data_IF_099825459164
#
_entry.id   IF_099825459164
#
_cell.length_a   1.000
_cell.length_b   1.000
_cell.length_c   1.000
_cell.angle_alpha   90.00
_cell.angle_beta   90.00
_cell.angle_gamma   90.00
#
_symmetry.space_group_name_H-M   'P 1'
#
loop_
_entity.id
_entity.type
_entity.pdbx_description
1 polymer ?
#
# COMPACT_ATOMS: atom_id res chain seq x y z
N UNK A 1 30.81 60.46 31.11
CA UNK A 1 31.65 59.40 31.79
C UNK A 1 33.21 59.94 31.54
N UNK A 2 33.58 60.81 31.42
CA UNK A 2 34.96 60.48 32.78
C UNK A 2 36.94 60.90 32.30
N UNK A 3 36.81 62.13 31.83
CA UNK A 3 38.37 62.34 31.51
C UNK A 3 39.28 61.95 32.85
N UNK A 4 40.17 61.33 32.42
CA UNK A 4 41.53 61.96 33.22
C UNK A 4 42.64 62.06 32.91
N UNK A 5 43.23 63.18 32.27
CA UNK A 5 44.62 63.46 32.51
C UNK A 5 45.49 63.17 33.64
N UNK A 6 46.45 62.40 32.88
CA UNK A 6 47.46 62.94 34.13
C UNK A 6 48.99 63.49 33.90
N UNK A 7 49.27 64.51 33.37
CA UNK A 7 50.29 64.85 33.54
C UNK A 7 51.16 65.30 34.91
N UNK A 8 52.09 64.66 34.92
CA UNK A 8 52.69 65.47 35.99
C UNK A 8 54.49 65.36 36.22
N UNK A 9 54.62 66.90 35.33
CA UNK A 9 55.96 67.46 35.47
C UNK A 9 56.33 67.86 37.09
N UNK A 10 58.04 67.42 37.03
CA UNK A 10 58.21 68.00 38.28
C UNK A 10 59.69 68.64 37.95
N UNK A 11 59.44 70.51 37.77
CA UNK A 11 60.40 71.38 38.16
C UNK A 11 60.84 71.02 39.69
N UNK A 12 62.57 70.79 39.90
CA UNK A 12 62.98 71.25 40.89
C UNK A 12 63.95 72.45 40.77
N UNK A 13 63.95 73.37 41.38
CA UNK A 13 64.73 74.12 41.02
C UNK A 13 66.39 74.15 41.23
N UNK A 14 67.44 74.93 40.62
CA UNK A 14 69.02 75.06 39.98
C UNK A 14 69.10 76.11 41.79
N UNK A 15 70.46 75.32 42.17
CA UNK A 15 71.35 76.43 42.62
C UNK A 15 72.17 76.41 42.72
N UNK A 16 73.23 77.66 42.35
CA UNK A 16 74.80 77.48 42.37
C UNK A 16 75.73 77.19 43.44
N UNK A 17 76.89 77.19 43.47
CA UNK A 17 78.27 77.41 43.94
C UNK A 17 78.23 76.80 44.48
N UNK A 18 79.68 76.09 44.72
CA UNK A 18 80.99 76.28 45.13
C UNK A 18 81.77 74.97 44.46
N UNK A 19 82.91 75.46 43.96
CA UNK A 19 84.10 74.79 43.35
C UNK A 19 84.95 74.53 44.63
N UNK A 20 85.32 73.19 44.60
CA UNK A 20 86.88 73.16 45.10
C UNK A 20 87.70 72.79 43.57
N UNK A 21 88.72 73.84 43.00
CA UNK A 21 89.62 73.63 42.49
C UNK A 21 90.71 72.45 43.50
N UNK A 22 90.96 71.48 42.63
CA UNK A 22 91.83 70.57 42.96
C UNK A 22 92.10 69.06 42.40
N UNK A 23 93.46 69.36 41.47
CA UNK A 23 93.91 67.88 41.34
C UNK A 23 93.73 67.49 39.62
N UNK A 24 94.71 67.83 38.84
CA UNK A 24 94.50 67.20 37.00
C UNK A 24 94.69 65.49 37.67
N UNK A 25 94.01 64.77 38.26
CA UNK A 25 94.39 63.51 37.82
C UNK A 25 94.28 62.76 36.33
N UNK A 26 95.62 62.88 35.79
CA UNK A 26 95.03 62.49 34.49
C UNK A 26 94.24 61.02 33.90
N UNK A 27 93.11 61.08 33.54
CA UNK A 27 92.16 61.20 32.74
C UNK A 27 92.57 59.42 31.95
N UNK A 28 92.99 58.53 32.42
CA UNK A 28 93.50 57.42 31.77
C UNK A 28 92.53 57.78 30.42
N UNK A 29 93.70 57.67 28.74
CA UNK A 29 93.43 58.10 27.97
C UNK A 29 92.04 57.26 27.08
N UNK A 30 90.84 58.50 27.13
CA UNK A 30 89.53 57.90 27.10
C UNK A 30 89.67 57.03 25.38
N UNK A 31 89.78 56.14 25.61
CA UNK A 31 89.48 55.17 24.51
C UNK A 31 88.07 54.94 24.06
N UNK A 32 88.53 55.70 22.76
CA UNK A 32 87.20 55.95 21.99
C UNK A 32 86.83 54.64 21.14
N UNK A 33 86.45 54.19 21.96
CA UNK A 33 85.40 52.98 21.82
C UNK A 33 84.53 52.78 20.67
N UNK A 34 85.09 52.88 19.60
CA UNK A 34 84.15 52.86 18.18
C UNK A 34 82.84 52.77 18.75
N UNK A 35 82.05 53.60 18.52
CA UNK A 35 80.49 53.78 18.67
C UNK A 35 79.78 52.50 17.98
N UNK A 36 80.09 51.93 16.75
CA UNK A 36 79.83 51.01 16.16
C UNK A 36 80.10 49.75 17.07
N UNK A 37 81.33 49.45 17.96
CA UNK A 37 80.99 48.31 18.94
C UNK A 37 80.05 48.77 20.00
N UNK A 38 79.69 49.53 20.24
CA UNK A 38 78.45 49.47 21.12
C UNK A 38 76.77 48.97 20.42
N UNK A 39 76.73 49.88 18.96
CA UNK A 39 75.73 49.59 18.22
C UNK A 39 75.69 47.80 18.09
N UNK A 40 76.52 47.50 17.43
CA UNK A 40 76.85 45.87 17.33
C UNK A 40 76.36 44.85 18.18
N UNK A 41 76.64 45.58 19.30
CA UNK A 41 76.34 44.90 21.18
C UNK A 41 74.90 44.52 21.07
N UNK A 42 74.40 46.14 21.02
CA UNK A 42 73.12 46.33 21.70
C UNK A 42 71.86 46.02 20.07
N UNK A 43 72.53 46.19 19.36
CA UNK A 43 71.66 45.12 18.09
C UNK A 43 71.73 43.55 18.01
N UNK A 44 73.05 43.17 18.85
CA UNK A 44 72.95 41.85 18.89
C UNK A 44 72.13 41.28 20.12
N UNK A 45 71.79 42.14 21.25
CA UNK A 45 70.82 41.77 21.88
C UNK A 45 69.40 41.96 21.57
N UNK A 46 69.08 43.13 20.75
CA UNK A 46 67.86 43.33 20.47
C UNK A 46 67.44 42.77 19.32
N UNK A 47 68.00 42.22 18.52
CA UNK A 47 67.65 41.68 17.24
C UNK A 47 66.77 40.01 17.78
N UNK A 48 67.59 39.52 18.28
CA UNK A 48 67.26 37.94 18.91
C UNK A 48 65.56 38.37 19.73
N UNK A 49 65.65 39.53 20.78
CA UNK A 49 64.34 39.93 21.55
C UNK A 49 63.10 40.36 20.82
N UNK A 50 63.57 41.05 19.12
CA UNK A 50 62.28 41.45 18.58
C UNK A 50 61.91 40.29 17.48
N UNK A 51 63.37 39.93 17.25
CA UNK A 51 62.94 38.29 15.98
C UNK A 51 62.26 36.88 16.58
N UNK A 52 62.91 36.43 17.79
CA UNK A 52 62.01 35.54 18.53
C UNK A 52 60.71 35.22 18.61
N UNK A 53 59.34 36.61 19.35
CA UNK A 53 58.19 36.80 19.32
C UNK A 53 57.52 36.89 18.12
N UNK A 54 58.30 37.34 16.80
CA UNK A 54 57.97 37.65 15.43
C UNK A 54 57.49 36.00 14.53
N UNK A 55 58.81 35.37 15.30
CA UNK A 55 58.52 33.74 14.40
C UNK A 55 57.72 33.38 14.95
N UNK A 56 57.75 33.24 16.76
CA UNK A 56 56.66 32.44 16.88
C UNK A 56 55.29 33.26 16.97
N UNK A 57 55.41 34.10 16.51
CA UNK A 57 53.85 34.94 16.14
C UNK A 57 53.33 33.95 14.67
N UNK A 58 54.67 34.06 13.65
CA UNK A 58 54.17 33.34 12.34
C UNK A 58 54.53 31.54 12.50
N UNK A 59 54.93 31.18 13.38
CA UNK A 59 54.30 29.96 13.90
C UNK A 59 52.94 29.17 14.23
N UNK A 60 52.56 30.20 15.19
CA UNK A 60 51.39 29.98 15.38
C UNK A 60 50.17 30.88 14.25
N UNK A 61 50.25 31.91 13.17
CA UNK A 61 49.49 32.59 12.54
C UNK A 61 49.71 31.03 11.47
N UNK A 62 50.27 30.43 11.29
CA UNK A 62 50.36 29.09 9.88
C UNK A 62 49.16 28.31 10.87
N UNK A 63 49.75 28.08 11.67
CA UNK A 63 48.96 26.99 12.24
C UNK A 63 47.72 27.04 12.03
N UNK A 64 46.92 28.01 12.65
CA UNK A 64 45.41 28.37 12.75
C UNK A 64 45.00 28.56 11.36
N UNK A 65 45.95 29.40 10.41
CA UNK A 65 45.73 28.80 8.94
C UNK A 65 45.10 27.69 8.58
N UNK A 66 46.42 26.74 8.82
CA UNK A 66 46.06 25.51 8.60
C UNK A 66 44.60 24.55 8.61
N UNK A 67 44.36 25.32 10.54
CA UNK A 67 43.39 24.42 11.07
C UNK A 67 42.01 25.12 10.56
N UNK A 68 42.35 26.14 10.15
CA UNK A 68 40.76 26.43 9.15
C UNK A 68 40.28 26.37 8.30
N UNK A 69 41.54 25.86 7.36
CA UNK A 69 41.59 25.63 5.99
C UNK A 69 40.85 24.03 6.16
N UNK A 70 41.73 23.57 7.18
CA UNK A 70 41.07 21.87 7.51
C UNK A 70 39.46 21.55 7.71
N UNK A 71 39.36 23.32 8.68
CA UNK A 71 37.79 22.95 8.77
C UNK A 71 37.03 23.73 8.23
N UNK A 72 37.25 24.75 7.03
CA UNK A 72 36.19 24.83 5.68
C UNK A 72 36.30 24.02 5.04
N UNK A 73 37.05 23.17 5.10
CA UNK A 73 37.22 21.65 4.26
C UNK A 73 36.32 20.95 4.62
N UNK A 74 36.46 20.70 5.94
CA UNK A 74 35.32 19.68 6.90
C UNK A 74 34.15 20.17 6.18
N UNK A 75 33.62 21.84 6.77
CA UNK A 75 32.38 22.56 6.61
C UNK A 75 31.96 21.82 4.84
N UNK A 76 32.81 22.35 3.71
CA UNK A 76 32.04 22.00 2.32
C UNK A 76 32.07 20.36 2.24
N UNK A 77 32.67 19.21 2.86
CA UNK A 77 31.91 18.01 2.69
C UNK A 77 30.51 17.79 3.68
N UNK A 78 30.80 18.28 4.41
CA UNK A 78 29.46 18.03 5.41
C UNK A 78 28.14 18.80 4.73
N UNK A 79 28.70 20.11 3.79
CA UNK A 79 27.48 20.90 2.95
C UNK A 79 27.16 20.10 1.97
N UNK A 80 27.96 19.30 1.42
CA UNK A 80 27.63 18.54 0.13
C UNK A 80 27.11 17.28 0.69
N UNK A 81 27.10 16.75 1.73
CA UNK A 81 26.47 15.54 2.50
C UNK A 81 25.02 16.31 3.21
N UNK A 82 24.97 17.59 3.54
CA UNK A 82 23.61 17.81 3.94
C UNK A 82 22.87 18.07 2.89
N UNK A 83 23.35 18.70 1.43
CA UNK A 83 22.38 18.43 0.20
C UNK A 83 21.95 17.49 -0.45
N UNK A 84 23.02 16.37 -0.57
CA UNK A 84 22.60 15.32 -1.01
C UNK A 84 21.25 14.69 -0.27
N UNK A 85 21.54 14.70 1.13
CA UNK A 85 20.75 14.05 1.92
C UNK A 85 19.01 15.12 1.96
N UNK A 86 19.24 15.94 1.61
CA UNK A 86 17.98 16.77 1.56
C UNK A 86 17.26 16.27 0.04
N UNK A 87 18.17 16.02 -1.22
CA UNK A 87 17.65 15.36 -2.25
C UNK A 87 17.16 13.97 -2.07
N UNK A 88 18.13 13.42 -1.22
CA UNK A 88 17.49 12.00 -1.24
C UNK A 88 15.78 11.88 -0.01
N UNK A 89 15.55 13.07 0.68
CA UNK A 89 14.28 12.90 1.56
C UNK A 89 13.76 13.47 0.34
N UNK A 90 13.36 14.39 -0.09
CA UNK A 90 12.90 14.78 -1.29
C UNK A 90 12.13 13.81 -2.28
N UNK A 91 13.47 13.16 -2.87
CA UNK A 91 12.38 11.73 -3.48
C UNK A 91 12.00 10.84 -2.74
N UNK A 92 12.45 10.69 -1.40
CA UNK A 92 11.46 9.97 -0.87
C UNK A 92 10.30 10.19 -0.25
N UNK A 93 10.03 11.26 -0.42
CA UNK A 93 8.58 12.33 -0.17
C UNK A 93 8.04 12.15 -1.32
N UNK A 94 8.15 12.24 -2.48
CA UNK A 94 7.83 11.91 -4.09
C UNK A 94 7.41 10.65 -4.07
N UNK A 95 8.14 9.62 -3.90
CA UNK A 95 7.62 8.13 -4.06
C UNK A 95 6.46 7.85 -3.03
N UNK A 96 6.70 8.40 -1.52
CA UNK A 96 5.48 8.15 -0.71
C UNK A 96 4.52 8.72 -1.20
N UNK A 97 4.37 10.21 -1.45
CA UNK A 97 3.17 10.55 -2.14
C UNK A 97 2.48 9.55 -3.04
N UNK A 98 3.24 9.43 -4.11
CA UNK A 98 2.69 8.59 -4.72
C UNK A 98 2.40 7.29 -4.43
N UNK A 99 2.97 6.52 -3.59
CA UNK A 99 2.19 5.25 -3.17
C UNK A 99 0.67 5.34 -2.59
N UNK A 100 0.97 6.56 -1.76
CA UNK A 100 -0.65 6.95 -1.08
C UNK A 100 -1.14 7.18 -2.51
N UNK A 101 -1.15 8.08 -3.32
CA UNK A 101 -2.29 8.34 -4.45
C UNK A 101 -2.56 6.64 -5.04
N UNK A 102 -1.55 5.88 -5.23
CA UNK A 102 -1.71 4.34 -5.63
C UNK A 102 -2.62 3.52 -4.40
N UNK A 103 -2.33 3.90 -3.75
CA UNK A 103 -3.32 3.17 -2.53
C UNK A 103 -4.74 3.64 -2.52
N UNK A 104 -4.93 5.19 -2.35
CA UNK A 104 -5.88 5.57 -2.76
C UNK A 104 -6.41 4.93 -4.01
N UNK A 105 -6.03 5.29 -5.15
CA UNK A 105 -6.47 4.56 -6.58
C UNK A 105 -6.96 3.10 -6.46
N UNK A 106 -6.24 2.54 -5.93
CA UNK A 106 -6.51 0.76 -5.64
C UNK A 106 -7.97 0.59 -4.48
N UNK A 107 -7.93 1.64 -3.72
CA UNK A 107 -9.00 1.04 -2.60
C UNK A 107 -10.56 1.81 -3.18
N UNK A 108 -10.37 2.49 -4.33
CA UNK A 108 -11.63 3.18 -4.65
C UNK A 108 -12.28 2.30 -5.72
N UNK A 109 -11.00 2.24 -7.13
CA UNK A 109 -11.45 0.89 -7.36
C UNK A 109 -11.76 -0.62 -6.79
N UNK A 110 -10.77 -0.75 -5.74
CA UNK A 110 -11.85 -2.25 -5.07
C UNK A 110 -13.29 -1.81 -4.33
N UNK A 111 -13.31 -0.73 -3.99
CA UNK A 111 -14.92 -0.43 -3.85
C UNK A 111 -15.95 -0.48 -4.94
N UNK A 112 -15.59 -0.16 -6.02
CA UNK A 112 -16.02 -0.14 -7.73
C UNK A 112 -16.68 -1.21 -7.25
N UNK A 113 -15.65 -2.23 -7.60
CA UNK A 113 -15.81 -3.45 -8.00
C UNK A 113 -16.37 -4.43 -7.10
N UNK A 114 -16.18 -4.59 -6.07
CA UNK A 114 -17.21 -4.55 -4.59
C UNK A 114 -18.96 -4.10 -5.02
N UNK A 115 -18.90 -2.65 -5.42
CA UNK A 115 -20.61 -2.39 -5.75
C UNK A 115 -21.28 -3.27 -6.85
N UNK A 116 -20.36 -3.02 -7.95
CA UNK A 116 -20.84 -3.96 -8.74
C UNK A 116 -21.16 -5.46 -8.82
N UNK A 117 -19.95 -5.96 -8.22
CA UNK A 117 -20.42 -7.61 -7.51
C UNK A 117 -21.56 -7.90 -6.48
N UNK A 118 -21.77 -6.61 -5.58
CA UNK A 118 -23.16 -7.12 -4.97
C UNK A 118 -24.58 -6.43 -6.10
N UNK A 119 -24.30 -5.65 -7.13
CA UNK A 119 -24.93 -5.42 -7.82
C UNK A 119 -25.43 -6.73 -8.67
N UNK A 120 -24.61 -7.01 -9.63
CA UNK A 120 -24.48 -8.72 -10.19
C UNK A 120 -25.39 -9.39 -9.15
N UNK A 121 -24.90 -10.05 -8.15
CA UNK A 121 -25.47 -10.71 -7.20
C UNK A 121 -26.84 -10.53 -6.75
N UNK A 122 -27.33 -9.19 -6.98
CA UNK A 122 -29.13 -8.89 -6.65
C UNK A 122 -29.71 -9.19 -8.19
N UNK A 123 -29.00 -9.04 -9.65
CA UNK A 123 -29.51 -9.17 -10.55
C UNK A 123 -29.66 -10.76 -11.08
N UNK A 124 -28.50 -11.39 -10.51
CA UNK A 124 -28.62 -13.03 -9.93
C UNK A 124 -29.81 -13.55 -9.48
N UNK A 125 -30.35 -12.85 -8.44
CA UNK A 125 -31.12 -13.84 -7.57
C UNK A 125 -32.35 -12.87 -8.15
N UNK A 126 -32.45 -11.64 -8.82
CA UNK A 126 -33.65 -11.50 -9.36
C UNK A 126 -34.18 -12.08 -10.22
N UNK A 127 -33.41 -12.29 -11.02
CA UNK A 127 -33.49 -13.38 -12.47
C UNK A 127 -33.66 -15.03 -12.03
N UNK A 128 -32.67 -15.35 -11.27
CA UNK A 128 -33.39 -16.87 -10.58
C UNK A 128 -34.98 -16.66 -9.83
N UNK A 129 -35.33 -15.88 -9.98
CA UNK A 129 -36.80 -16.21 -9.16
C UNK A 129 -38.23 -16.20 -10.59
N UNK A 130 -37.76 -15.47 -11.29
CA UNK A 130 -38.52 -16.09 -12.32
C UNK A 130 -38.66 -17.17 -13.09
N UNK A 131 -37.01 -17.73 -13.43
CA UNK A 131 -36.87 -19.27 -13.74
C UNK A 131 -37.13 -20.25 -12.49
N UNK A 132 -36.98 -19.91 -11.72
CA UNK A 132 -37.85 -21.12 -10.71
C UNK A 132 -39.53 -21.18 -10.80
N UNK A 133 -40.02 -19.75 -10.62
CA UNK A 133 -41.36 -19.67 -11.06
C UNK A 133 -42.06 -20.34 -12.31
N UNK A 134 -41.21 -20.61 -13.78
CA UNK A 134 -41.49 -21.08 -14.45
C UNK A 134 -41.10 -22.39 -14.39
N UNK A 135 -40.24 -22.75 -13.81
CA UNK A 135 -39.96 -24.38 -13.59
C UNK A 135 -40.65 -25.18 -12.49
N UNK A 136 -41.70 -23.87 -11.74
CA UNK A 136 -42.43 -24.70 -11.35
C UNK A 136 -44.09 -24.85 -11.48
N UNK A 137 -43.90 -23.89 -12.64
CA UNK A 137 -45.33 -23.49 -13.73
C UNK A 137 -45.34 -25.21 -14.15
N UNK A 138 -44.16 -25.34 -15.29
CA UNK A 138 -43.87 -26.42 -16.20
C UNK A 138 -43.98 -28.18 -15.24
N UNK A 139 -43.65 -27.79 -14.04
CA UNK A 139 -43.91 -28.94 -13.64
C UNK A 139 -45.38 -29.42 -12.98
N UNK A 140 -46.12 -27.79 -12.16
CA UNK A 140 -47.62 -28.30 -12.37
C UNK A 140 -48.52 -28.28 -13.30
N UNK A 141 -47.93 -27.96 -14.88
CA UNK A 141 -48.03 -28.61 -16.18
C UNK A 141 -48.00 -29.54 -16.61
N UNK A 142 -47.13 -29.96 -16.17
CA UNK A 142 -46.64 -31.95 -16.45
C UNK A 142 -47.53 -32.54 -15.50
N UNK A 143 -47.51 -32.29 -14.17
CA UNK A 143 -48.75 -33.01 -13.48
C UNK A 143 -50.33 -32.85 -14.07
N UNK A 144 -50.72 -32.23 -14.39
CA UNK A 144 -52.09 -31.50 -15.03
C UNK A 144 -52.09 -32.44 -16.35
N UNK A 145 -51.61 -32.60 -17.26
CA UNK A 145 -51.13 -33.43 -18.17
C UNK A 145 -51.16 -34.77 -17.93
N UNK A 146 -50.26 -35.34 -17.29
CA UNK A 146 -50.22 -36.47 -16.63
C UNK A 146 -52.21 -37.34 -16.26
N UNK A 147 -52.33 -36.00 -14.95
CA UNK A 147 -54.20 -36.58 -14.65
C UNK A 147 -54.66 -36.78 -15.57
N UNK A 148 -54.77 -35.55 -16.60
CA UNK A 148 -55.39 -35.77 -17.78
C UNK A 148 -55.97 -37.41 -18.28
N UNK A 149 -54.16 -37.16 -18.82
CA UNK A 149 -54.22 -38.65 -19.77
C UNK A 149 -54.32 -39.68 -19.41
N UNK A 150 -54.56 -39.76 -17.81
CA UNK A 150 -54.70 -41.28 -16.43
C UNK A 150 -56.20 -40.85 -17.20
N UNK A 151 -56.85 -40.02 -16.98
CA UNK A 151 -57.64 -39.86 -16.63
C UNK A 151 -58.95 -40.66 -18.11
N UNK A 152 -58.46 -40.16 -18.91
CA UNK A 152 -58.56 -40.16 -20.33
C UNK A 152 -58.36 -41.53 -20.89
N UNK A 153 -56.99 -42.24 -20.07
CA UNK A 153 -56.87 -44.40 -20.64
C UNK A 153 -57.78 -45.11 -19.49
N UNK A 154 -58.25 -44.06 -18.58
CA UNK A 154 -59.31 -44.81 -17.67
C UNK A 154 -60.60 -44.92 -18.14
N UNK A 155 -60.88 -44.09 -18.69
CA UNK A 155 -62.65 -43.89 -19.65
C UNK A 155 -62.07 -44.47 -21.06
N UNK A 156 -61.11 -44.68 -22.02
CA UNK A 156 -61.11 -45.55 -22.92
C UNK A 156 -61.00 -46.94 -22.73
N UNK A 157 -59.86 -47.30 -21.46
CA UNK A 157 -60.47 -49.05 -20.74
C UNK A 157 -61.98 -49.66 -20.37
N UNK A 158 -62.41 -48.42 -19.56
CA UNK A 158 -63.97 -48.56 -19.23
C UNK A 158 -64.71 -48.94 -20.44
N UNK A 159 -64.68 -48.00 -21.36
CA UNK A 159 -65.37 -48.26 -22.66
C UNK A 159 -65.37 -49.69 -23.74
N UNK A 160 -63.78 -49.77 -23.47
CA UNK A 160 -63.54 -50.92 -24.56
C UNK A 160 -63.97 -52.00 -23.43
N UNK A 161 -63.66 -52.55 -21.88
CA UNK A 161 -64.43 -53.58 -21.45
C UNK A 161 -66.09 -53.73 -21.55
N UNK A 162 -66.86 -52.18 -21.50
CA UNK A 162 -68.18 -52.04 -21.74
C UNK A 162 -68.65 -52.90 -23.46
N UNK A 163 -67.41 -52.58 -24.32
CA UNK A 163 -68.04 -53.12 -25.72
C UNK A 163 -67.88 -54.43 -25.44
N UNK A 164 -66.51 -54.88 -25.14
CA UNK A 164 -66.64 -56.64 -24.94
C UNK A 164 -67.32 -57.37 -24.20
N UNK A 165 -67.63 -56.94 -22.86
CA UNK A 165 -69.24 -57.44 -22.18
C UNK A 165 -70.31 -57.06 -22.89
N UNK A 166 -70.46 -56.00 -23.78
CA UNK A 166 -71.84 -56.18 -25.10
C UNK A 166 -71.81 -57.41 -26.09
N UNK A 167 -70.13 -57.80 -27.08
CA UNK A 167 -70.19 -58.10 -27.59
C UNK A 167 -70.01 -59.72 -27.16
N UNK A 168 -69.61 -60.16 -26.08
CA UNK A 168 -69.69 -61.38 -24.97
C UNK A 168 -71.40 -61.43 -24.86
N UNK A 169 -72.00 -60.91 -24.28
CA UNK A 169 -73.69 -61.01 -24.08
C UNK A 169 -74.47 -61.15 -25.37
N UNK A 170 -74.10 -60.24 -26.54
CA UNK A 170 -74.36 -60.73 -28.20
C UNK A 170 -74.10 -62.38 -28.48
N UNK A 171 -72.87 -62.64 -28.51
CA UNK A 171 -72.32 -64.02 -28.69
C UNK A 171 -73.27 -65.27 -28.10
N UNK A 172 -73.94 -65.00 -26.04
CA UNK A 172 -74.76 -65.44 -26.00
C UNK A 172 -76.30 -65.52 -26.39
N UNK A 173 -76.81 -64.63 -26.75
CA UNK A 173 -77.72 -64.29 -27.21
C UNK A 173 -78.23 -64.96 -29.10
N UNK A 174 -76.91 -65.05 -29.89
CA UNK A 174 -77.20 -65.33 -30.88
C UNK A 174 -76.67 -67.33 -31.11
N UNK A 175 -76.71 -67.63 -29.69
CA UNK A 175 -76.66 -69.08 -29.40
C UNK A 175 -74.62 -69.49 -30.05
N UNK A 176 -74.20 -68.56 -30.36
CA UNK A 176 -72.72 -69.13 -31.38
C UNK A 176 -72.00 -69.56 -29.96
N UNK A 177 -72.47 -71.10 -29.43
CA UNK A 177 -71.53 -71.41 -28.81
C UNK A 177 -69.98 -71.23 -28.80
N UNK A 178 -69.23 -71.21 -27.42
CA UNK A 178 -67.77 -71.09 -27.65
C UNK A 178 -67.04 -72.34 -28.22
N UNK A 179 -66.62 -72.31 -29.25
CA UNK A 179 -66.16 -73.09 -30.09
C UNK A 179 -64.79 -72.61 -29.78
N UNK A 180 -64.03 -73.32 -27.78
CA UNK A 180 -62.78 -73.36 -27.90
C UNK A 180 -61.21 -72.62 -28.02
N UNK A 181 -61.62 -71.45 -28.93
CA UNK A 181 -61.05 -70.57 -29.41
C UNK A 181 -61.70 -69.01 -29.08
N UNK A 182 -60.92 -67.85 -28.88
CA UNK A 182 -60.91 -66.69 -28.99
C UNK A 182 -61.30 -66.13 -30.71
N UNK A 183 -62.51 -66.40 -31.26
CA UNK A 183 -62.38 -65.97 -32.74
C UNK A 183 -61.87 -64.44 -32.96
N UNK A 184 -63.10 -63.74 -31.88
CA UNK A 184 -63.61 -62.78 -32.01
C UNK A 184 -63.16 -61.72 -30.90
N UNK A 185 -61.50 -62.31 -30.65
CA UNK A 185 -60.41 -61.50 -29.93
C UNK A 185 -61.42 -60.24 -28.61
N UNK A 186 -62.60 -60.94 -28.20
CA UNK A 186 -63.10 -60.30 -27.06
C UNK A 186 -62.63 -60.30 -25.67
N UNK A 187 -61.41 -61.58 -25.18
CA UNK A 187 -60.69 -61.59 -24.58
C UNK A 187 -59.42 -61.07 -24.50
N UNK A 188 -59.20 -61.02 -25.84
CA UNK A 188 -58.12 -59.71 -26.17
C UNK A 188 -58.63 -58.40 -25.74
N UNK A 189 -59.86 -57.61 -26.00
CA UNK A 189 -60.03 -56.55 -25.70
C UNK A 189 -60.52 -56.29 -24.11
N UNK A 190 -60.68 -57.07 -23.37
CA UNK A 190 -60.72 -57.68 -22.38
C UNK A 190 -59.62 -57.41 -21.34
N UNK A 191 -58.19 -57.50 -22.00
CA UNK A 191 -56.91 -58.22 -21.73
C UNK A 191 -56.42 -56.01 -21.66
N UNK A 192 -56.78 -55.47 -23.08
CA UNK A 192 -56.59 -54.40 -23.36
C UNK A 192 -56.84 -53.23 -22.27
N UNK A 193 -58.42 -53.80 -22.28
CA UNK A 193 -59.31 -52.66 -21.29
C UNK A 193 -58.03 -52.96 -19.51
N UNK A 194 -58.04 -53.99 -19.13
CA UNK A 194 -57.62 -54.15 -17.87
C UNK A 194 -56.09 -53.31 -17.68
N UNK A 195 -55.19 -53.11 -18.91
CA UNK A 195 -54.00 -53.24 -19.47
C UNK A 195 -53.74 -51.87 -18.89
N UNK A 196 -54.90 -50.80 -19.96
CA UNK A 196 -55.31 -49.46 -19.60
C UNK A 196 -55.64 -49.03 -18.47
N UNK A 197 -56.22 -49.84 -17.72
CA UNK A 197 -56.69 -49.32 -16.34
C UNK A 197 -55.43 -49.34 -15.26
N UNK A 198 -54.92 -50.89 -15.45
CA UNK A 198 -53.46 -50.95 -14.56
C UNK A 198 -52.34 -49.30 -15.16
N UNK A 199 -52.41 -49.64 -16.48
CA UNK A 199 -51.27 -48.21 -16.38
C UNK A 199 -51.87 -47.08 -16.03
N UNK A 200 -52.87 -46.35 -16.26
CA UNK A 200 -53.85 -45.73 -15.17
C UNK A 200 -53.20 -45.54 -13.70
N UNK A 201 -53.46 -46.14 -13.32
CA UNK A 201 -53.37 -46.90 -11.82
C UNK A 201 -51.89 -46.52 -11.48
N UNK A 202 -51.31 -47.17 -12.22
CA UNK A 202 -49.46 -47.29 -11.98
C UNK A 202 -49.22 -45.83 -11.91
N UNK A 203 -49.54 -44.96 -13.01
CA UNK A 203 -48.99 -43.71 -13.36
C UNK A 203 -49.92 -42.22 -12.06
N UNK A 204 -50.72 -42.87 -11.31
CA UNK A 204 -50.93 -42.24 -9.94
C UNK A 204 -50.43 -42.56 -8.84
N UNK A 205 -50.01 -43.81 -8.36
CA UNK A 205 -49.02 -44.24 -7.62
C UNK A 205 -47.73 -43.40 -7.61
N UNK A 206 -47.03 -43.39 -8.85
CA UNK A 206 -45.85 -42.84 -8.71
C UNK A 206 -45.75 -41.10 -8.82
N UNK A 207 -47.02 -40.91 -8.99
CA UNK A 207 -47.25 -39.14 -8.66
C UNK A 207 -47.24 -38.66 -7.27
N UNK A 208 -48.07 -39.96 -6.31
CA UNK A 208 -48.20 -39.62 -5.31
C UNK A 208 -46.54 -39.71 -4.26
N UNK A 209 -45.57 -40.58 -4.76
CA UNK A 209 -44.35 -40.43 -4.48
C UNK A 209 -43.12 -39.34 -4.33
N UNK A 210 -43.84 -38.04 -5.18
CA UNK A 210 -42.65 -37.62 -5.35
C UNK A 210 -43.51 -36.02 -4.73
N UNK A 211 -45.12 -36.18 -4.13
CA UNK A 211 -44.91 -35.03 -3.34
C UNK A 211 -44.33 -35.29 -1.71
#
# INVERSE_FOLDING_TARGET
MATMETKMNTDIPYTPDAEPQRQPSELPARQRYPASLHFAFVAGILLPLTVLPWVLSKRHTASLRARLKESEKQFKDVHLDWRTALLELDMIRTQQTRLVDEVRLLKQELAAAKAQSASMHTEVLAAQRPLKEEARRAREEIGDLRTKQTASLQEVGQSLGSVAGFMQEMELHLGLERRRGDHRGIEQLRKTAVRLQEQAGDSSIASRQQR
#
